data_IF_553669406452
#
_entry.id   IF_553669406452
#
_cell.length_a   1.000
_cell.length_b   1.000
_cell.length_c   1.000
_cell.angle_alpha   90.00
_cell.angle_beta   90.00
_cell.angle_gamma   90.00
#
_symmetry.space_group_name_H-M   'P 1'
#
loop_
_entity.id
_entity.type
_entity.pdbx_description
1 polymer ?
#
# COMPACT_ATOMS: atom_id res chain seq x y z
N UNK A 1 -30.37 59.87 4.78
CA UNK A 1 -30.21 59.13 4.06
C UNK A 1 -28.71 58.57 3.88
N UNK A 2 -27.55 58.18 5.12
CA UNK A 2 -26.69 57.82 5.50
C UNK A 2 -26.50 55.94 5.68
N UNK A 3 -25.37 55.92 4.79
CA UNK A 3 -25.38 54.40 4.36
C UNK A 3 -23.96 54.25 5.55
N UNK A 4 -24.23 53.24 5.80
CA UNK A 4 -23.52 52.63 7.29
C UNK A 4 -22.50 51.24 6.85
N UNK A 5 -21.39 52.13 6.06
CA UNK A 5 -20.54 50.96 5.78
C UNK A 5 -20.49 50.45 7.09
N UNK A 6 -20.79 48.99 7.05
CA UNK A 6 -20.07 47.65 7.98
C UNK A 6 -18.60 47.26 7.47
N UNK A 7 -17.72 47.45 8.94
CA UNK A 7 -16.79 47.05 8.26
C UNK A 7 -16.24 45.87 9.20
N UNK A 8 -16.85 44.49 8.22
CA UNK A 8 -16.43 43.25 8.49
C UNK A 8 -15.34 43.21 9.00
N UNK A 9 -15.24 42.51 10.26
CA UNK A 9 -13.94 42.36 11.47
C UNK A 9 -13.59 40.95 10.36
N UNK A 10 -12.90 41.09 9.69
CA UNK A 10 -12.15 39.42 9.48
C UNK A 10 -11.58 38.76 11.38
N UNK A 11 -12.50 38.17 11.34
CA UNK A 11 -12.34 36.95 12.76
C UNK A 11 -11.46 35.67 11.55
N UNK A 12 -10.51 35.71 11.83
CA UNK A 12 -9.69 34.72 11.47
C UNK A 12 -9.92 33.17 12.09
N UNK A 13 -10.98 32.50 11.67
CA UNK A 13 -11.06 31.15 12.50
C UNK A 13 -10.21 30.80 12.17
N UNK A 14 -9.59 30.31 13.15
CA UNK A 14 -8.61 29.02 13.69
C UNK A 14 -8.87 27.83 12.56
N UNK A 15 -8.46 27.25 11.69
CA UNK A 15 -8.74 26.01 11.17
C UNK A 15 -8.00 25.03 11.90
N UNK A 16 -8.68 23.89 12.78
CA UNK A 16 -8.55 22.98 12.98
C UNK A 16 -8.06 22.03 12.26
N UNK A 17 -6.91 21.06 12.70
CA UNK A 17 -6.46 20.61 11.68
C UNK A 17 -6.74 19.04 11.89
N UNK A 18 -6.94 17.87 11.44
CA UNK A 18 -7.10 16.87 11.76
C UNK A 18 -6.15 15.94 11.32
N UNK A 19 -5.21 15.09 11.53
CA UNK A 19 -4.45 13.96 11.41
C UNK A 19 -5.27 12.69 11.47
N UNK A 20 -5.21 12.06 10.01
CA UNK A 20 -5.85 10.88 9.42
C UNK A 20 -4.87 10.23 9.63
N UNK A 21 -4.83 8.72 10.36
CA UNK A 21 -4.21 7.65 9.93
C UNK A 21 -4.43 6.63 9.13
N UNK A 22 -3.90 5.62 8.77
CA UNK A 22 -4.29 3.93 8.34
C UNK A 22 -3.19 3.83 7.94
N UNK A 23 -3.32 1.97 8.12
CA UNK A 23 -2.20 1.20 7.75
C UNK A 23 -2.33 -0.21 7.46
N UNK A 24 -1.98 -0.29 6.08
CA UNK A 24 -2.72 -1.72 5.41
C UNK A 24 -2.29 -2.99 6.53
N UNK A 25 -2.97 -3.48 6.60
CA UNK A 25 -3.32 -4.81 7.19
C UNK A 25 -2.47 -6.04 6.44
N UNK A 26 -1.69 -6.79 7.37
CA UNK A 26 -0.52 -8.34 7.02
C UNK A 26 -0.11 -7.99 5.10
N UNK A 27 0.39 -6.81 5.20
CA UNK A 27 0.66 -6.72 3.83
C UNK A 27 2.27 -7.52 2.94
N UNK A 28 2.71 -8.29 3.65
CA UNK A 28 3.51 -9.52 3.94
C UNK A 28 2.73 -10.54 3.47
N UNK A 29 1.51 -10.79 3.75
CA UNK A 29 0.04 -11.62 3.28
C UNK A 29 0.08 -11.39 1.96
N UNK A 30 -0.02 -9.73 1.74
CA UNK A 30 -0.29 -9.44 0.36
C UNK A 30 0.71 -9.62 -0.46
N UNK A 31 1.73 -9.69 -0.32
CA UNK A 31 3.21 -9.72 -0.82
C UNK A 31 3.48 -11.14 -1.80
N UNK A 32 3.67 -11.71 -0.08
CA UNK A 32 4.50 -13.23 -0.13
C UNK A 32 3.37 -14.37 -0.11
N UNK A 33 2.03 -14.23 0.16
CA UNK A 33 1.27 -15.22 -0.36
C UNK A 33 1.65 -16.34 -1.58
N UNK A 34 1.93 -15.73 -2.56
CA UNK A 34 2.38 -16.30 -3.99
C UNK A 34 3.78 -16.97 -3.82
N UNK A 35 3.74 -17.92 -4.02
CA UNK A 35 4.99 -18.69 -4.49
C UNK A 35 6.05 -18.32 -5.36
N UNK A 36 5.45 -16.94 -6.15
CA UNK A 36 6.31 -17.19 -7.17
C UNK A 36 6.88 -15.51 -7.16
N UNK A 37 7.98 -15.36 -7.47
CA UNK A 37 8.47 -13.99 -7.94
C UNK A 37 7.87 -13.16 -8.36
N UNK A 38 7.39 -13.57 -9.96
CA UNK A 38 7.00 -12.40 -10.41
C UNK A 38 5.99 -11.69 -9.98
N UNK A 39 4.83 -12.20 -9.06
CA UNK A 39 3.72 -12.13 -8.51
C UNK A 39 4.26 -11.63 -7.23
N UNK A 40 4.96 -11.84 -6.52
CA UNK A 40 6.08 -11.08 -5.26
C UNK A 40 6.21 -9.66 -6.03
N UNK A 41 7.09 -9.48 -6.59
CA UNK A 41 7.47 -8.62 -7.63
C UNK A 41 6.35 -7.53 -8.25
N UNK A 42 5.54 -8.23 -8.76
CA UNK A 42 4.20 -7.37 -9.70
C UNK A 42 3.07 -7.11 -8.04
N UNK A 43 3.28 -7.37 -7.11
CA UNK A 43 2.49 -7.13 -5.89
C UNK A 43 2.76 -6.00 -5.22
N UNK A 44 4.21 -5.98 -5.39
CA UNK A 44 4.94 -4.43 -4.59
C UNK A 44 5.21 -3.87 -5.58
N UNK A 45 4.85 -3.60 -6.93
CA UNK A 45 4.81 -2.60 -7.55
C UNK A 45 3.16 -2.38 -7.84
N UNK A 46 2.53 -3.07 -7.74
CA UNK A 46 1.01 -2.55 -7.57
C UNK A 46 0.86 -1.79 -6.14
N UNK A 47 1.64 -2.30 -5.13
CA UNK A 47 1.46 -1.48 -3.64
C UNK A 47 2.18 0.07 -4.06
N UNK A 48 3.40 0.42 -4.69
CA UNK A 48 3.72 1.05 -4.74
C UNK A 48 3.46 2.01 -6.18
N UNK A 49 2.59 1.64 -6.65
CA UNK A 49 1.18 2.76 -7.42
C UNK A 49 0.71 2.61 -6.86
N UNK A 50 -0.23 2.32 -5.78
CA UNK A 50 -0.85 2.50 -5.31
C UNK A 50 -0.98 3.53 -4.24
N UNK A 51 0.19 3.21 -3.49
CA UNK A 51 0.84 4.46 -2.50
C UNK A 51 1.36 5.76 -3.33
N UNK A 52 1.41 5.69 -4.82
CA UNK A 52 1.32 7.24 -5.52
C UNK A 52 0.44 7.33 -6.32
N UNK A 53 -0.77 6.48 -6.33
CA UNK A 53 -1.87 6.85 -7.13
C UNK A 53 -2.95 7.08 -6.02
N UNK A 54 -3.16 6.31 -4.91
CA UNK A 54 -4.24 6.94 -3.98
C UNK A 54 -3.82 7.90 -3.58
N UNK A 55 -2.13 8.63 -3.46
CA UNK A 55 -2.26 9.65 -2.59
C UNK A 55 -2.48 10.85 -3.63
N UNK A 56 -1.46 10.33 -4.78
CA UNK A 56 -1.18 12.19 -6.19
C UNK A 56 -2.36 12.15 -6.60
N UNK A 57 -3.81 11.10 -6.99
CA UNK A 57 -4.28 11.01 -8.20
C UNK A 57 -5.84 12.45 -7.42
N UNK A 58 -6.10 11.46 -5.71
CA UNK A 58 -7.36 11.63 -5.45
C UNK A 58 -7.44 12.96 -3.91
N UNK A 59 -6.51 12.87 -3.93
CA UNK A 59 -6.26 13.60 -1.91
C UNK A 59 -5.26 14.58 -2.12
N UNK A 60 -4.11 14.48 -2.55
CA UNK A 60 -3.22 15.40 -1.92
C UNK A 60 -3.16 16.80 -3.41
N UNK A 61 -4.17 16.55 -4.38
CA UNK A 61 -4.68 17.91 -4.98
C UNK A 61 -5.89 18.37 -4.86
N UNK A 62 -6.70 18.27 -3.62
CA UNK A 62 -7.53 18.80 -3.08
C UNK A 62 -7.19 20.16 -1.82
N UNK A 63 -7.98 21.13 -2.55
CA UNK A 63 -7.53 22.20 -1.06
C UNK A 63 -7.29 21.57 0.14
N UNK A 64 -6.69 21.75 1.49
CA UNK A 64 -6.70 21.75 2.73
C UNK A 64 -6.34 19.88 3.18
N UNK A 65 -5.71 19.76 2.27
CA UNK A 65 -5.01 18.12 2.61
C UNK A 65 -4.08 18.18 2.32
N UNK A 66 -3.00 18.21 3.12
CA UNK A 66 -1.43 17.97 3.13
C UNK A 66 -0.60 16.14 3.86
N UNK A 67 0.05 15.73 2.81
CA UNK A 67 0.87 14.42 3.39
C UNK A 67 1.81 14.64 4.00
N UNK A 68 1.79 13.69 5.28
CA UNK A 68 2.80 13.46 5.86
C UNK A 68 3.97 12.29 5.82
N UNK A 69 3.22 11.47 5.57
CA UNK A 69 3.28 9.98 4.84
C UNK A 69 2.40 9.31 4.02
N UNK A 70 3.07 8.85 2.61
CA UNK A 70 2.70 8.19 2.23
C UNK A 70 3.18 6.86 1.61
N UNK A 71 3.64 5.61 2.62
CA UNK A 71 5.07 4.78 1.90
C UNK A 71 4.49 3.28 3.03
N UNK A 72 4.94 2.45 1.96
CA UNK A 72 4.31 1.14 2.67
C UNK A 72 3.26 0.57 3.41
N UNK A 73 2.24 0.91 2.72
CA UNK A 73 1.07 0.98 3.05
C UNK A 73 0.81 1.59 4.54
N UNK A 74 1.19 2.67 4.72
CA UNK A 74 0.99 3.31 5.93
C UNK A 74 0.96 4.69 5.52
N UNK A 75 0.02 5.33 5.85
CA UNK A 75 -1.15 6.44 5.39
C UNK A 75 -0.92 7.51 6.55
N UNK A 76 -0.28 8.67 6.59
CA UNK A 76 -0.66 9.68 7.65
C UNK A 76 -0.63 11.38 6.79
N UNK A 77 -2.40 11.48 7.36
CA UNK A 77 -2.55 13.15 5.89
C UNK A 77 -3.04 13.61 6.99
N UNK A 78 -3.23 15.10 6.74
CA UNK A 78 -3.40 16.28 7.52
C UNK A 78 -4.52 16.65 6.58
N UNK A 79 -6.15 16.60 7.23
CA UNK A 79 -7.32 17.52 6.95
C UNK A 79 -7.69 18.68 7.50
N UNK A 80 -8.53 19.53 6.82
CA UNK A 80 -9.39 21.12 7.12
C UNK A 80 -10.65 20.53 8.00
N UNK A 81 -11.05 19.86 8.14
CA UNK A 81 -12.20 18.38 8.42
C UNK A 81 -12.25 17.35 9.01
N UNK A 82 -12.96 17.14 9.76
CA UNK A 82 -13.22 15.73 10.22
C UNK A 82 -13.95 14.68 9.37
N UNK A 83 -15.16 15.22 9.32
CA UNK A 83 -16.04 14.64 8.08
C UNK A 83 -15.28 14.12 6.68
N UNK A 84 -14.42 15.16 5.99
CA UNK A 84 -13.63 14.98 5.11
C UNK A 84 -12.34 13.41 5.46
N UNK A 85 -11.70 13.60 6.40
CA UNK A 85 -11.00 12.66 6.92
C UNK A 85 -11.67 11.43 7.12
N UNK A 86 -13.11 11.51 7.96
CA UNK A 86 -13.90 10.08 7.45
C UNK A 86 -14.29 9.46 7.02
N UNK A 87 -14.86 10.33 5.65
CA UNK A 87 -15.22 9.59 4.06
C UNK A 87 -13.99 9.21 3.56
N UNK A 88 -12.77 10.21 3.85
CA UNK A 88 -11.50 9.43 2.72
C UNK A 88 -11.48 8.03 3.49
N UNK A 89 -11.43 7.60 4.77
CA UNK A 89 -11.44 6.63 5.64
C UNK A 89 -11.90 5.41 4.85
N UNK A 90 -13.17 5.78 4.51
CA UNK A 90 -13.74 4.84 3.85
C UNK A 90 -14.03 4.29 2.21
N UNK A 91 -13.33 5.45 1.76
CA UNK A 91 -13.04 5.41 0.32
C UNK A 91 -11.48 4.45 -0.13
N UNK A 92 -10.77 4.97 1.10
CA UNK A 92 -9.48 4.47 0.69
C UNK A 92 -9.34 3.27 1.33
N UNK A 93 -10.74 2.67 2.25
CA UNK A 93 -11.06 1.05 2.34
C UNK A 93 -11.19 0.29 1.36
N UNK A 94 -12.16 0.99 0.64
CA UNK A 94 -12.66 0.39 -0.86
C UNK A 94 -12.28 0.28 -1.68
N UNK A 95 -11.04 1.17 -2.28
CA UNK A 95 -10.30 1.37 -2.92
C UNK A 95 -9.18 -0.04 -2.65
N UNK A 96 -8.24 0.29 -1.66
CA UNK A 96 -7.58 -0.49 -1.22
C UNK A 96 -8.04 -1.85 -1.57
N UNK A 97 -9.07 -2.49 -1.01
CA UNK A 97 -9.98 -3.87 -0.95
C UNK A 97 -10.30 -4.21 -2.42
N UNK A 98 -10.31 -3.01 -3.33
CA UNK A 98 -10.67 -3.53 -4.77
C UNK A 98 -9.16 -3.61 -5.55
N UNK A 99 -8.56 -2.75 -5.60
CA UNK A 99 -7.38 -2.38 -6.05
C UNK A 99 -6.04 -3.81 -5.99
N UNK A 100 -5.93 -4.24 -4.29
CA UNK A 100 -5.05 -5.08 -3.97
C UNK A 100 -5.45 -6.36 -3.54
N UNK A 101 -7.03 -6.46 -2.80
CA UNK A 101 -7.61 -7.32 -2.50
C UNK A 101 -7.19 -7.81 -1.38
N UNK A 102 -6.71 -6.56 -0.38
CA UNK A 102 -6.16 -6.84 0.79
C UNK A 102 -6.69 -6.06 2.00
N UNK A 103 -6.84 -5.66 2.98
CA UNK A 103 -7.78 -4.84 3.99
C UNK A 103 -6.35 -3.12 4.64
N UNK A 104 -7.34 -2.45 4.59
CA UNK A 104 -6.44 -1.48 5.72
C UNK A 104 -7.07 -1.13 6.91
N UNK A 105 -6.17 -0.43 7.98
CA UNK A 105 -6.49 -0.74 9.32
C UNK A 105 -7.13 1.15 9.08
N UNK A 106 -7.81 1.83 9.31
CA UNK A 106 -8.03 3.67 9.71
C UNK A 106 -8.84 3.17 11.54
N UNK A 107 -8.15 4.35 11.75
CA UNK A 107 -8.53 5.28 13.24
C UNK A 107 -9.65 5.45 12.77
N UNK A 108 -10.28 5.20 14.12
CA UNK A 108 -11.91 5.18 14.01
C UNK A 108 -12.57 6.73 14.15
N UNK A 109 -11.42 7.34 14.89
CA UNK A 109 -11.74 8.91 14.68
C UNK A 109 -10.64 9.45 14.08
N UNK A 110 -10.31 10.13 13.72
CA UNK A 110 -9.43 11.32 13.00
C UNK A 110 -9.16 12.12 14.60
N UNK A 111 -7.83 12.20 14.37
CA UNK A 111 -7.31 12.99 15.69
C UNK A 111 -6.71 14.62 15.50
N UNK A 112 -7.98 15.70 16.18
CA UNK A 112 -7.44 17.04 16.12
C UNK A 112 -6.11 17.29 16.69
N UNK A 113 -5.07 17.76 15.92
CA UNK A 113 -3.87 18.68 16.36
C UNK A 113 -4.18 19.71 16.84
N UNK A 114 -3.75 19.37 18.27
CA UNK A 114 -3.60 20.79 19.43
C UNK A 114 -2.54 20.88 19.66
N UNK A 115 -1.49 20.31 19.06
CA UNK A 115 0.03 19.73 19.21
C UNK A 115 0.73 18.30 18.07
N UNK A 116 1.61 18.69 17.09
CA UNK A 116 1.95 17.67 16.46
C UNK A 116 2.31 16.40 17.35
N UNK A 117 3.14 16.55 18.31
CA UNK A 117 3.68 15.25 19.05
C UNK A 117 2.07 14.57 19.88
N UNK A 118 1.56 15.28 20.38
CA UNK A 118 -0.12 14.72 20.96
C UNK A 118 -0.67 14.09 19.82
N UNK A 119 -0.76 15.08 18.42
CA UNK A 119 -1.55 13.85 17.73
C UNK A 119 -1.11 13.26 17.15
N UNK A 120 0.69 12.73 17.07
CA UNK A 120 1.40 11.25 16.41
C UNK A 120 1.34 10.56 17.46
N UNK A 121 0.99 10.87 18.61
CA UNK A 121 0.77 9.72 19.71
C UNK A 121 -0.35 9.58 19.99
N UNK A 122 -1.69 10.27 19.96
CA UNK A 122 -2.77 9.91 20.15
C UNK A 122 -3.15 8.59 19.11
N UNK A 123 -2.91 9.43 17.67
CA UNK A 123 -3.39 8.74 16.57
C UNK A 123 -2.38 6.77 16.20
N UNK A 124 -1.57 7.51 17.23
CA UNK A 124 -0.70 5.98 16.98
C UNK A 124 -1.65 4.78 18.06
N UNK A 125 -1.92 5.75 19.09
CA UNK A 125 -2.52 4.50 20.15
C UNK A 125 -4.21 4.24 19.61
N UNK A 126 -4.56 4.97 18.59
CA UNK A 126 -6.32 4.87 18.09
C UNK A 126 -6.28 3.89 17.42
N UNK A 127 -5.11 3.73 16.26
CA UNK A 127 -4.59 2.92 15.16
C UNK A 127 -4.16 1.42 16.06
N UNK A 128 -3.42 1.88 16.89
CA UNK A 128 -3.61 0.36 18.12
C UNK A 128 -4.33 -0.28 18.59
N UNK A 129 -5.43 0.54 18.80
CA UNK A 129 -6.50 0.03 19.49
C UNK A 129 -7.92 -0.18 18.24
N UNK A 130 -8.06 -0.06 17.14
CA UNK A 130 -8.52 -0.12 15.89
C UNK A 130 -7.90 -1.46 15.63
N UNK A 131 -6.98 -2.23 15.30
CA UNK A 131 -6.01 -3.17 14.90
C UNK A 131 -6.46 -4.25 15.89
N UNK A 132 -6.56 -3.69 17.41
CA UNK A 132 -6.89 -4.97 17.94
C UNK A 132 -8.75 -5.26 18.58
N UNK A 133 -9.00 -4.55 17.70
CA UNK A 133 -10.70 -4.64 18.19
C UNK A 133 -10.94 -5.38 17.08
N UNK A 134 -10.19 -6.41 15.81
CA UNK A 134 -10.27 -6.76 14.89
C UNK A 134 -11.38 -5.98 13.79
N UNK A 135 -11.97 -6.64 12.87
CA UNK A 135 -12.85 -6.32 11.90
C UNK A 135 -13.87 -7.61 11.60
N UNK A 136 -15.12 -6.82 11.48
CA UNK A 136 -16.05 -7.91 11.95
C UNK A 136 -16.37 -8.99 10.47
N UNK A 137 -16.93 -10.62 11.14
CA UNK A 137 -16.78 -11.20 10.16
C UNK A 137 -17.46 -10.89 8.64
N UNK A 138 -16.63 -10.93 7.45
CA UNK A 138 -17.46 -11.11 6.42
C UNK A 138 -17.90 -12.20 5.94
N UNK A 139 -18.73 -12.24 4.96
CA UNK A 139 -18.91 -13.51 4.50
C UNK A 139 -18.26 -13.95 3.42
N UNK A 140 -17.68 -14.93 2.93
CA UNK A 140 -16.96 -15.55 1.99
C UNK A 140 -18.00 -16.07 1.08
N UNK A 141 -17.85 -15.84 -0.25
CA UNK A 141 -18.72 -16.44 -1.18
C UNK A 141 -18.41 -17.73 -1.25
N UNK A 142 -19.65 -18.39 -0.98
CA UNK A 142 -19.18 -20.18 -1.24
C UNK A 142 -20.38 -20.60 -1.93
N UNK A 143 -20.04 -21.45 -2.90
CA UNK A 143 -20.71 -22.04 -3.84
C UNK A 143 -20.46 -23.29 -4.36
N UNK A 144 -21.40 -24.45 -4.11
CA UNK A 144 -21.16 -25.94 -4.74
C UNK A 144 -19.81 -26.09 -5.44
N UNK A 145 -19.41 -25.38 -6.78
CA UNK A 145 -18.44 -25.49 -7.66
C UNK A 145 -17.75 -24.35 -7.53
N UNK A 146 -16.38 -24.33 -6.67
CA UNK A 146 -15.67 -23.53 -6.89
C UNK A 146 -14.01 -24.32 -6.97
N UNK A 147 -13.46 -23.54 -7.82
CA UNK A 147 -11.88 -23.56 -8.30
C UNK A 147 -10.59 -22.86 -7.03
N UNK A 148 -9.63 -23.18 -6.60
CA UNK A 148 -9.17 -22.46 -5.46
C UNK A 148 -8.13 -21.76 -6.31
N UNK A 149 -7.52 -20.89 -6.23
CA UNK A 149 -6.24 -19.98 -6.94
C UNK A 149 -4.93 -21.15 -6.69
N UNK A 150 -3.99 -21.83 -7.50
CA UNK A 150 -3.35 -22.43 -7.79
C UNK A 150 -1.18 -21.46 -7.59
N UNK A 151 -1.95 -20.38 -7.48
CA UNK A 151 -0.55 -19.51 -6.96
C UNK A 151 -0.51 -19.01 -5.48
N UNK A 152 -1.86 -18.19 -5.18
CA UNK A 152 -1.91 -17.95 -4.00
C UNK A 152 -2.32 -19.28 -2.60
N UNK A 153 -3.12 -20.29 -3.13
CA UNK A 153 -4.33 -21.36 -2.87
C UNK A 153 -4.95 -21.02 -1.83
N UNK A 154 -5.54 -19.50 -1.51
CA UNK A 154 -6.48 -19.05 -0.82
C UNK A 154 -8.07 -18.13 -1.55
N UNK A 155 -7.50 -17.60 -2.69
CA UNK A 155 -8.54 -16.78 -3.13
C UNK A 155 -8.96 -17.63 -4.15
N UNK A 156 -10.81 -17.45 -4.54
CA UNK A 156 -11.46 -18.19 -5.55
C UNK A 156 -10.58 -17.63 -6.91
N UNK A 157 -10.91 -18.47 -7.75
CA UNK A 157 -10.26 -18.31 -9.05
C UNK A 157 -11.16 -17.95 -10.02
N UNK A 158 -11.00 -17.04 -10.85
CA UNK A 158 -11.62 -16.15 -11.97
C UNK A 158 -11.13 -16.23 -12.99
N UNK A 159 -9.69 -17.08 -13.10
CA UNK A 159 -9.17 -16.89 -14.86
C UNK A 159 -8.91 -18.41 -14.95
N UNK A 160 -8.84 -19.20 -15.96
CA UNK A 160 -8.19 -20.25 -16.51
C UNK A 160 -7.07 -19.95 -17.54
N UNK A 161 -6.02 -19.75 -17.47
CA UNK A 161 -4.77 -19.49 -18.46
C UNK A 161 -3.41 -20.15 -17.99
N UNK A 162 -2.73 -20.16 -18.95
CA UNK A 162 -1.61 -20.53 -19.38
C UNK A 162 -0.53 -19.34 -19.31
N UNK A 163 0.40 -19.07 -18.69
CA UNK A 163 1.54 -18.23 -18.20
C UNK A 163 2.67 -18.11 -19.08
N UNK A 164 2.50 -19.21 -19.62
CA UNK A 164 3.78 -19.60 -20.82
C UNK A 164 3.14 -20.27 -22.06
N UNK A 165 3.81 -20.25 -23.31
CA UNK A 165 2.84 -21.23 -24.03
C UNK A 165 3.09 -22.63 -23.92
N UNK A 166 4.54 -23.05 -23.04
CA UNK A 166 4.67 -24.40 -23.05
C UNK A 166 4.21 -25.16 -21.30
N UNK A 167 3.70 -23.67 -20.83
CA UNK A 167 2.73 -24.26 -19.80
C UNK A 167 1.22 -24.58 -19.66
N UNK A 168 0.86 -25.39 -19.04
CA UNK A 168 -0.51 -26.12 -19.08
C UNK A 168 -1.26 -24.62 -18.30
N UNK A 169 -2.47 -24.42 -18.65
CA UNK A 169 -3.69 -23.79 -17.97
C UNK A 169 -3.48 -23.99 -16.64
N UNK A 170 -3.94 -22.64 -15.69
CA UNK A 170 -3.96 -22.71 -13.89
C UNK A 170 -5.26 -21.95 -14.11
N UNK A 171 -5.93 -22.34 -12.48
CA UNK A 171 -6.52 -21.37 -12.37
C UNK A 171 -6.14 -20.53 -11.24
N UNK A 172 -6.41 -19.06 -11.67
CA UNK A 172 -5.70 -17.73 -10.63
C UNK A 172 -7.41 -17.19 -10.16
N UNK A 173 -6.69 -16.89 -8.99
CA UNK A 173 -8.06 -15.53 -8.96
C UNK A 173 -7.37 -13.88 -9.10
N UNK A 174 -8.49 -13.17 -9.15
CA UNK A 174 -7.98 -11.75 -9.71
C UNK A 174 -6.80 -10.90 -9.43
N UNK A 175 -6.56 -11.01 -8.14
CA UNK A 175 -5.73 -10.53 -7.50
C UNK A 175 -4.09 -10.99 -7.95
N UNK A 176 -4.01 -12.35 -7.95
CA UNK A 176 -2.58 -13.30 -8.40
C UNK A 176 -2.37 -12.45 -9.82
N UNK A 177 -3.80 -13.18 -10.65
CA UNK A 177 -3.79 -12.26 -12.15
C UNK A 177 -3.41 -10.77 -12.68
N UNK A 178 -3.40 -10.09 -11.86
CA UNK A 178 -3.35 -8.68 -11.64
C UNK A 178 -1.73 -8.49 -11.06
N UNK A 179 -1.38 -9.35 -10.27
CA UNK A 179 0.10 -9.20 -10.04
C UNK A 179 1.02 -9.78 -11.21
N UNK A 180 0.27 -10.80 -11.81
CA UNK A 180 1.14 -11.62 -12.95
C UNK A 180 1.34 -10.07 -13.80
N UNK A 181 0.37 -9.84 -13.92
CA UNK A 181 0.19 -8.45 -15.33
C UNK A 181 0.87 -7.42 -15.02
N UNK A 182 0.87 -6.89 -13.58
CA UNK A 182 1.85 -5.53 -13.29
C UNK A 182 3.66 -6.06 -13.74
N UNK A 183 3.48 -7.28 -13.12
CA UNK A 183 5.14 -7.17 -13.54
C UNK A 183 6.06 -7.54 -15.17
N UNK A 184 4.75 -7.72 -15.92
CA UNK A 184 4.96 -7.32 -17.53
C UNK A 184 5.41 -5.34 -17.36
N UNK A 185 4.69 -4.84 -16.54
CA UNK A 185 4.91 -3.15 -16.74
C UNK A 185 6.26 -2.78 -16.02
N UNK A 186 7.12 -3.84 -14.87
CA UNK A 186 8.30 -3.84 -14.23
C UNK A 186 9.14 -3.34 -15.08
N UNK A 187 9.42 -4.41 -16.29
CA UNK A 187 10.51 -4.07 -17.32
C UNK A 187 11.24 -2.92 -17.71
N UNK A 188 10.21 -1.45 -17.74
CA UNK A 188 10.52 -0.72 -18.64
C UNK A 188 10.77 0.47 -17.52
N UNK A 189 10.62 0.98 -16.04
CA UNK A 189 10.90 1.92 -15.46
C UNK A 189 10.89 1.68 -13.64
N UNK A 190 10.98 0.03 -13.47
CA UNK A 190 11.08 -0.04 -11.61
C UNK A 190 12.85 0.24 -11.05
N UNK A 191 12.42 -0.17 -9.94
CA UNK A 191 13.74 0.31 -8.42
C UNK A 191 14.29 -1.42 -8.96
N UNK A 192 13.87 -1.77 -9.59
CA UNK A 192 14.73 -3.24 -10.07
C UNK A 192 15.45 -3.12 -11.57
N UNK A 193 14.76 -2.00 -12.57
CA UNK A 193 15.98 -1.82 -13.59
C UNK A 193 17.02 -1.07 -13.43
N UNK A 194 17.09 0.09 -12.45
CA UNK A 194 17.90 0.64 -11.75
C UNK A 194 18.96 -0.16 -11.05
N UNK A 195 18.13 -0.69 -9.80
CA UNK A 195 18.77 -2.07 -9.25
C UNK A 195 20.44 -2.67 -10.41
N UNK A 196 19.64 -3.06 -11.09
CA UNK A 196 20.93 -4.11 -12.44
C UNK A 196 21.50 -3.01 -12.88
N UNK A 197 20.54 -1.80 -13.76
CA UNK A 197 21.89 -1.08 -14.66
C UNK A 197 22.69 -0.25 -13.42
N UNK A 198 22.78 -0.09 -11.83
CA UNK A 198 23.74 0.62 -11.17
C UNK A 198 24.67 -1.00 -10.84
N UNK A 199 24.50 -2.30 -10.77
CA UNK A 199 24.91 -3.16 -10.23
C UNK A 199 25.83 -3.35 -11.44
N UNK A 200 25.30 -3.69 -12.71
CA UNK A 200 25.39 -4.27 -14.22
C UNK A 200 26.75 -2.65 -14.70
N UNK A 201 27.05 -1.82 -14.22
CA UNK A 201 27.04 -0.62 -14.91
C UNK A 201 28.67 -0.32 -15.37
N UNK A 202 29.35 -1.36 -15.01
CA UNK A 202 30.95 -2.23 -15.76
C UNK A 202 30.83 -3.21 -16.20
N UNK A 203 29.73 -4.19 -16.55
CA UNK A 203 29.50 -5.23 -17.08
C UNK A 203 29.36 -5.05 -18.63
N UNK A 204 30.25 -6.02 -19.30
CA UNK A 204 30.03 -5.49 -20.58
C UNK A 204 28.89 -6.97 -21.62
N UNK A 205 28.36 -7.44 -20.89
CA UNK A 205 26.96 -8.37 -21.24
C UNK A 205 25.68 -7.98 -21.23
N UNK A 206 24.99 -8.04 -21.99
CA UNK A 206 23.51 -7.82 -22.00
C UNK A 206 23.13 -9.14 -21.44
N UNK A 207 22.71 -9.34 -20.08
CA UNK A 207 22.14 -10.52 -19.14
C UNK A 207 20.33 -9.85 -19.77
N UNK A 208 20.05 -10.90 -20.17
CA UNK A 208 18.10 -10.89 -19.91
C UNK A 208 18.05 -11.61 -18.51
N UNK A 209 17.58 -10.70 -17.34
CA UNK A 209 17.15 -11.33 -16.36
C UNK A 209 15.81 -12.63 -16.59
N UNK A 210 16.24 -13.73 -15.92
CA UNK A 210 15.18 -14.81 -16.45
C UNK A 210 13.82 -14.63 -16.08
N UNK A 211 13.73 -15.29 -16.46
CA UNK A 211 11.88 -15.44 -16.67
C UNK A 211 10.89 -16.04 -15.25
N UNK A 212 12.21 -16.59 -14.76
CA UNK A 212 11.59 -17.49 -13.69
C UNK A 212 12.59 -17.83 -12.65
N UNK A 213 12.14 -18.09 -10.84
CA UNK A 213 13.15 -18.32 -10.25
C UNK A 213 14.08 -19.27 -10.50
N UNK A 214 13.66 -20.69 -11.21
CA UNK A 214 13.66 -21.42 -11.17
C UNK A 214 15.10 -21.47 -12.19
N UNK A 215 14.83 -20.51 -13.26
CA UNK A 215 15.99 -20.19 -14.35
C UNK A 215 17.25 -19.41 -13.27
N UNK A 216 17.10 -19.30 -12.19
CA UNK A 216 18.14 -18.49 -11.54
C UNK A 216 18.67 -19.73 -10.85
N UNK A 217 17.91 -20.55 -10.19
CA UNK A 217 18.15 -21.79 -9.58
C UNK A 217 19.81 -22.50 -10.21
N UNK A 218 18.74 -22.78 -11.64
CA UNK A 218 19.99 -23.35 -12.51
C UNK A 218 21.64 -22.63 -13.14
N UNK A 219 21.68 -21.27 -12.30
CA UNK A 219 23.07 -20.62 -12.37
C UNK A 219 23.87 -21.38 -11.51
N UNK A 220 23.26 -21.69 -10.21
CA UNK A 220 24.21 -22.52 -9.32
C UNK A 220 24.46 -24.13 -8.61
N UNK A 221 25.35 -25.03 -9.12
CA UNK A 221 25.11 -26.46 -8.60
C UNK A 221 24.68 -27.00 -8.11
N UNK A 222 24.03 -26.45 -7.19
CA UNK A 222 23.18 -27.06 -6.01
C UNK A 222 21.73 -26.86 -6.63
N UNK A 223 21.29 -25.74 -7.38
CA UNK A 223 20.18 -25.34 -7.43
C UNK A 223 19.22 -24.82 -6.71
N UNK A 224 20.12 -23.99 -5.79
CA UNK A 224 19.67 -23.55 -4.69
C UNK A 224 19.35 -21.81 -4.47
N UNK A 225 18.17 -20.72 -4.43
CA UNK A 225 17.82 -19.99 -4.12
C UNK A 225 18.28 -19.08 -3.06
N UNK A 226 19.12 -18.46 -2.71
CA UNK A 226 18.73 -17.02 -1.43
C UNK A 226 17.98 -16.64 -1.30
N UNK A 227 17.33 -16.49 -0.31
CA UNK A 227 16.14 -15.09 0.02
C UNK A 227 16.46 -14.83 1.28
N UNK A 228 16.37 -13.20 1.11
CA UNK A 228 16.91 -12.36 1.66
C UNK A 228 15.46 -11.74 2.02
N UNK A 229 14.91 -11.32 3.51
CA UNK A 229 13.98 -10.80 4.55
C UNK A 229 14.87 -9.53 5.21
N UNK A 230 14.70 -8.20 5.07
CA UNK A 230 14.99 -7.10 6.17
C UNK A 230 14.17 -6.65 6.33
N UNK A 231 13.95 -5.82 7.61
CA UNK A 231 13.06 -5.93 8.34
C UNK A 231 14.04 -4.62 9.47
N UNK A 232 13.31 -3.13 9.64
CA UNK A 232 13.92 -2.68 10.79
C UNK A 232 13.16 -2.71 11.89
N UNK A 233 13.70 -3.11 13.29
CA UNK A 233 13.73 -3.42 14.25
C UNK A 233 13.22 -1.89 15.22
N UNK A 234 12.21 -2.40 15.88
CA UNK A 234 11.35 -1.21 16.91
C UNK A 234 11.04 -0.05 15.93
N UNK A 235 10.60 -0.19 14.48
CA UNK A 235 10.59 1.07 13.82
C UNK A 235 9.37 2.20 14.63
N UNK A 236 8.43 1.12 15.26
CA UNK A 236 7.33 1.94 15.75
C UNK A 236 7.47 2.63 17.07
N UNK A 237 8.30 2.33 17.53
CA UNK A 237 9.45 3.08 18.99
C UNK A 237 10.04 4.44 17.98
N UNK A 238 10.48 4.40 16.94
CA UNK A 238 11.35 5.47 16.16
C UNK A 238 9.48 6.55 15.98
N UNK A 239 9.16 5.94 15.59
CA UNK A 239 8.02 6.72 14.87
C UNK A 239 7.17 7.97 16.39
N UNK A 240 7.48 6.95 17.42
CA UNK A 240 6.72 7.49 18.79
C UNK A 240 8.01 8.07 18.88
N UNK A 241 9.05 8.73 18.83
CA UNK A 241 9.62 9.69 19.48
C UNK A 241 9.92 10.81 18.53
N UNK A 242 9.25 11.07 17.56
CA UNK A 242 9.11 12.15 16.89
C UNK A 242 8.25 13.05 17.39
N UNK A 243 8.49 13.95 17.13
CA UNK A 243 8.04 15.47 17.88
C UNK A 243 7.49 16.14 16.97
N UNK A 244 7.82 16.16 15.60
CA UNK A 244 6.91 17.03 14.89
C UNK A 244 6.62 16.00 13.60
N UNK A 245 6.10 16.46 12.76
CA UNK A 245 5.49 15.96 10.87
C UNK A 245 6.65 15.44 10.10
N UNK A 246 7.29 16.90 10.34
CA UNK A 246 8.29 16.97 9.59
C UNK A 246 9.72 15.80 10.09
N UNK A 247 10.06 15.23 10.90
CA UNK A 247 10.46 14.61 11.68
C UNK A 247 10.25 13.27 10.60
N UNK A 248 9.13 13.25 10.72
CA UNK A 248 8.55 11.72 10.03
C UNK A 248 8.76 11.24 8.92
N UNK A 249 9.04 12.44 8.13
CA UNK A 249 9.36 12.01 6.88
C UNK A 249 10.75 11.54 6.37
#
# INVERSE_FOLDING_TARGET
>A
MQYKIFTETKGGAEMSEYLFVAEADKIQDLLFRSSKLREVAGGSQMLNEFCKDAAANQLIKKPGCKEVISAGGSFRILFDSKERAEEFGEYLSEFYRRELGGTITVTAEPVEVTTEQEAIKNAQKYLRKAKHSGKDPVSVEQMPYIAICASCGTGIARYYESRFEDEKPKYTCEICHNKAKAWEGIQKKSFLSRFIDHVYKDVSEEREFPKDVSKIAELEGRNYIAYIIADVNSMGTLFSSCDSFDKMK
#
